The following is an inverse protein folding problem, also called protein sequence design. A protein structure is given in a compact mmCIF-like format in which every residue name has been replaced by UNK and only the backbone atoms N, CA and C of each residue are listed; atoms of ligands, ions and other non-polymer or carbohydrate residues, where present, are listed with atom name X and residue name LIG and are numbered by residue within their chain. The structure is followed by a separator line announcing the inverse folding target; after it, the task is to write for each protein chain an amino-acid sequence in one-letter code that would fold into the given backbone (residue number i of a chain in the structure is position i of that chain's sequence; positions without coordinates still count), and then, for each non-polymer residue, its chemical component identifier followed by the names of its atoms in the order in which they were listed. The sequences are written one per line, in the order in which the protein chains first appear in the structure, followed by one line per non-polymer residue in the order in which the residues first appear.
data_IF_633693652209
#
_entry.id   IF_633693652209
#
_cell.length_a   1.000
_cell.length_b   1.000
_cell.length_c   1.000
_cell.angle_alpha   90.00
_cell.angle_beta   90.00
_cell.angle_gamma   90.00
#
_symmetry.space_group_name_H-M   'P 1'
#
loop_
_entity.id
_entity.type
_entity.pdbx_description
1 polymer ?
#
# COMPACT_ATOMS: atom_id res chain seq x y z
N UNK A 1 18.09 -8.66 -1.61
CA UNK A 1 17.70 -7.75 -1.22
C UNK A 1 19.05 -6.64 -0.69
N UNK A 2 20.00 -7.11 -0.01
CA UNK A 2 20.61 -6.84 0.59
C UNK A 2 21.41 -5.19 0.50
N UNK A 3 21.48 -5.19 -0.83
CA UNK A 3 22.02 -4.19 -1.55
C UNK A 3 21.15 -3.04 -1.45
N UNK A 4 19.92 -3.10 -1.86
CA UNK A 4 18.78 -2.55 -2.55
C UNK A 4 18.46 -1.50 -1.49
N UNK A 5 18.68 0.05 -2.13
CA UNK A 5 18.15 1.14 -1.47
C UNK A 5 16.61 1.68 -1.34
N UNK A 6 15.93 1.12 -2.52
CA UNK A 6 14.83 1.98 -2.65
C UNK A 6 13.82 0.52 -3.15
N UNK A 7 12.75 0.22 -2.92
CA UNK A 7 11.96 -0.14 -3.55
C UNK A 7 10.31 0.20 -3.70
N UNK A 8 10.51 0.31 -5.38
CA UNK A 8 9.33 0.63 -5.86
C UNK A 8 8.45 -0.71 -6.60
N UNK A 9 6.99 -0.66 -6.84
CA UNK A 9 6.23 -1.65 -7.81
C UNK A 9 4.97 -0.37 -8.27
N UNK A 10 4.59 -0.89 -9.90
CA UNK A 10 3.38 -0.11 -10.57
C UNK A 10 2.53 -1.09 -9.80
N UNK A 11 1.13 -0.68 -9.63
CA UNK A 11 -0.13 -0.94 -9.18
C UNK A 11 -1.17 -0.18 -9.81
N UNK A 12 -2.58 -1.00 -9.54
CA UNK A 12 -3.35 -0.28 -9.79
C UNK A 12 -3.94 0.98 -8.83
N UNK A 13 -4.93 1.80 -8.96
CA UNK A 13 -5.05 2.71 -7.79
C UNK A 13 -5.52 1.93 -6.66
N UNK A 14 -6.66 0.71 -6.73
CA UNK A 14 -7.18 0.08 -5.64
C UNK A 14 -6.11 -0.66 -4.56
N UNK A 15 -4.93 -1.00 -5.17
CA UNK A 15 -3.68 -1.75 -4.96
C UNK A 15 -2.44 -0.41 -4.36
N UNK A 16 -2.46 0.40 -5.08
CA UNK A 16 -2.05 1.82 -4.37
C UNK A 16 -2.67 2.04 -2.91
N UNK A 17 -3.95 2.50 -2.56
CA UNK A 17 -4.91 2.65 -1.40
C UNK A 17 -4.40 1.43 -0.60
N UNK A 18 -4.10 0.35 -1.06
CA UNK A 18 -4.15 -0.79 -0.07
C UNK A 18 -2.53 -0.85 0.40
N UNK A 19 -1.59 -0.25 -0.18
CA UNK A 19 -0.27 -0.29 0.20
C UNK A 19 0.11 1.60 1.34
N UNK A 20 -0.65 2.22 0.66
CA UNK A 20 -0.76 3.44 1.41
C UNK A 20 -1.80 3.15 2.75
N UNK A 21 -2.45 2.43 3.07
CA UNK A 21 -2.85 1.54 4.64
C UNK A 21 -2.23 0.93 5.10
N UNK A 22 -1.29 0.16 4.29
CA UNK A 22 -0.19 -0.50 5.39
C UNK A 22 1.05 0.02 5.50
N UNK A 23 1.05 1.31 5.19
CA UNK A 23 2.15 2.07 5.31
C UNK A 23 1.83 3.31 6.45
N UNK A 24 0.19 3.68 6.43
CA UNK A 24 0.06 4.00 7.79
C UNK A 24 -0.41 3.18 9.29
N UNK A 25 -0.45 1.94 9.00
CA UNK A 25 -0.52 0.98 10.26
C UNK A 25 0.80 1.52 10.68
N UNK A 26 2.11 1.23 10.04
CA UNK A 26 2.95 1.59 11.38
C UNK A 26 3.19 3.41 11.12
N UNK A 27 3.37 3.88 10.33
CA UNK A 27 4.21 4.99 10.14
C UNK A 27 3.17 6.60 10.07
N UNK A 28 1.59 6.25 10.12
CA UNK A 28 1.29 7.57 9.84
C UNK A 28 0.72 8.15 8.60
N UNK A 29 0.47 9.25 8.67
CA UNK A 29 0.51 9.91 7.07
C UNK A 29 1.83 9.95 6.71
N UNK A 30 1.87 10.09 5.07
CA UNK A 30 2.99 10.22 4.20
C UNK A 30 3.35 12.08 4.49
N UNK A 31 4.48 12.35 4.47
CA UNK A 31 4.12 13.68 4.62
C UNK A 31 5.01 14.37 3.52
N UNK A 32 5.93 13.63 2.72
CA UNK A 32 6.77 14.15 1.62
C UNK A 32 6.24 13.93 0.13
N UNK A 33 4.56 13.38 0.09
CA UNK A 33 3.64 13.30 -0.98
C UNK A 33 4.15 14.69 -2.00
N UNK A 34 4.72 14.26 -3.37
CA UNK A 34 4.75 15.20 -4.37
C UNK A 34 5.50 14.73 -5.68
N UNK A 35 4.60 15.37 -6.47
CA UNK A 35 4.85 14.68 -8.14
C UNK A 35 5.01 15.89 -8.98
N UNK A 36 5.64 15.40 -10.41
CA UNK A 36 5.47 16.67 -11.13
C UNK A 36 5.31 16.32 -12.90
N UNK A 37 4.95 15.14 -12.71
CA UNK A 37 4.06 14.36 -14.09
C UNK A 37 5.15 14.45 -14.73
N UNK A 38 6.30 14.89 -14.87
CA UNK A 38 7.15 14.45 -16.23
C UNK A 38 8.74 14.41 -15.62
N UNK A 39 8.63 13.14 -14.92
CA UNK A 39 9.93 12.80 -13.77
C UNK A 39 9.60 11.51 -13.24
N UNK A 40 8.61 10.64 -13.57
CA UNK A 40 8.05 9.48 -12.80
C UNK A 40 8.70 8.46 -12.22
N UNK A 41 9.71 7.79 -12.97
CA UNK A 41 10.13 6.74 -12.16
C UNK A 41 11.59 7.22 -11.21
N UNK A 42 12.39 8.29 -12.03
CA UNK A 42 13.08 8.68 -11.86
C UNK A 42 13.49 9.74 -10.20
N UNK A 43 12.56 10.47 -10.61
CA UNK A 43 12.26 11.25 -9.31
C UNK A 43 11.46 10.96 -8.25
N UNK A 44 10.17 10.59 -8.66
CA UNK A 44 9.23 10.67 -8.60
C UNK A 44 9.21 8.97 -7.18
N UNK A 45 9.53 8.06 -8.04
CA UNK A 45 9.64 6.89 -7.16
C UNK A 45 10.94 6.39 -6.85
N UNK A 46 12.47 6.90 -7.18
CA UNK A 46 13.52 6.71 -6.70
C UNK A 46 14.04 7.57 -5.57
N UNK A 47 14.87 9.05 -6.41
CA UNK A 47 15.16 9.97 -5.90
C UNK A 47 14.73 10.27 -4.69
N UNK A 48 13.00 10.59 -4.94
CA UNK A 48 12.37 11.49 -3.77
C UNK A 48 12.38 10.78 -2.88
N UNK A 49 11.68 8.99 -2.56
CA UNK A 49 11.71 8.53 -1.57
C UNK A 49 12.95 8.47 -0.73
N UNK A 50 13.86 8.07 -1.59
CA UNK A 50 15.78 7.91 -1.30
C UNK A 50 16.19 8.74 -0.31
N UNK A 51 16.08 10.43 -0.74
CA UNK A 51 16.01 11.78 -0.02
C UNK A 51 15.32 11.90 1.02
N UNK A 52 13.84 11.48 0.87
CA UNK A 52 13.10 12.35 1.79
C UNK A 52 12.79 11.24 3.28
N UNK A 53 12.96 10.11 2.63
CA UNK A 53 12.95 8.91 3.88
C UNK A 53 11.16 8.74 4.16
N UNK A 54 10.39 8.47 3.19
CA UNK A 54 9.28 8.18 3.25
C UNK A 54 8.77 7.96 1.67
N UNK A 55 7.20 7.30 1.83
CA UNK A 55 6.95 6.70 0.71
C UNK A 55 6.80 7.79 -0.36
N UNK A 56 6.65 7.73 -1.21
CA UNK A 56 5.99 8.69 -2.47
C UNK A 56 5.23 7.71 -3.66
N UNK A 57 4.68 8.75 -3.81
CA UNK A 57 3.40 8.18 -5.43
C UNK A 57 4.09 9.15 -6.45
N UNK A 58 4.00 7.96 -7.77
CA UNK A 58 3.74 8.72 -9.23
C UNK A 58 2.84 8.26 -10.30
N UNK A 59 2.07 9.44 -11.03
CA UNK A 59 0.78 9.11 -11.81
C UNK A 59 1.85 8.71 -12.97
N UNK A 60 3.42 8.59 -12.93
CA UNK A 60 4.17 8.46 -14.17
C UNK A 60 4.22 9.05 -14.95
N UNK A 61 5.62 9.48 -15.92
CA UNK A 61 5.77 10.47 -16.96
C UNK A 61 5.38 9.89 -18.06
N UNK A 62 5.67 10.26 -19.63
CA UNK A 62 5.58 9.86 -20.72
C UNK A 62 6.56 8.37 -20.70
N UNK A 63 7.77 9.49 -20.53
CA UNK A 63 8.72 7.88 -20.81
C UNK A 63 8.81 6.97 -19.84
N UNK A 64 8.53 6.74 -18.60
CA UNK A 64 7.61 5.70 -17.83
C UNK A 64 6.78 4.94 -18.22
N UNK A 65 5.87 5.61 -19.33
CA UNK A 65 4.19 4.99 -19.82
C UNK A 65 4.93 4.44 -21.37
N UNK A 66 6.12 5.03 -21.93
CA UNK A 66 6.35 4.59 -22.82
C UNK A 66 7.02 2.85 -22.70
N UNK A 67 7.75 3.36 -21.93
CA UNK A 67 8.98 2.05 -21.54
C UNK A 67 8.46 0.97 -20.29
N UNK A 68 7.46 1.26 -19.62
CA UNK A 68 6.85 0.61 -18.96
C UNK A 68 5.91 -0.33 -19.20
N UNK A 69 4.87 -1.72 -19.07
CA UNK A 69 4.10 -1.92 -19.47
C UNK A 69 2.85 -1.30 -18.25
N UNK A 70 2.82 -0.05 -18.19
CA UNK A 70 2.14 0.26 -17.14
C UNK A 70 0.64 1.04 -18.01
N UNK A 71 -0.67 0.65 -17.46
CA UNK A 71 -2.00 0.79 -18.11
C UNK A 71 -2.36 2.13 -17.69
N UNK A 72 -3.26 2.69 -18.34
CA UNK A 72 -3.83 4.12 -18.02
C UNK A 72 -4.31 4.01 -16.78
N UNK A 73 -4.58 3.07 -15.96
CA UNK A 73 -5.15 3.37 -14.67
C UNK A 73 -4.67 3.07 -13.70
N UNK A 74 -2.82 2.35 -14.14
CA UNK A 74 -1.70 2.47 -13.23
C UNK A 74 -0.79 3.84 -12.90
N UNK A 75 -0.57 3.45 -11.58
CA UNK A 75 0.54 4.15 -10.66
C UNK A 75 1.74 3.78 -10.15
N UNK A 76 2.37 4.26 -10.30
CA UNK A 76 4.11 3.86 -9.61
C UNK A 76 3.58 4.06 -7.53
N UNK A 77 4.36 3.46 -6.93
CA UNK A 77 4.42 3.66 -5.38
C UNK A 77 6.37 3.07 -5.27
N UNK A 78 6.81 4.33 -4.72
CA UNK A 78 8.74 3.90 -4.18
C UNK A 78 8.35 4.27 -2.87
N UNK A 79 9.13 4.04 -2.15
CA UNK A 79 9.84 3.72 -0.52
C UNK A 79 10.84 3.65 -0.19
N UNK A 80 11.94 3.89 0.75
CA UNK A 80 12.93 3.27 1.52
C UNK A 80 13.17 1.56 1.12
N UNK A 81 13.92 0.96 1.02
CA UNK A 81 13.86 -0.62 1.23
C UNK A 81 13.57 -0.91 2.61
N UNK A 82 13.81 -0.32 3.45
CA UNK A 82 14.03 -0.50 4.88
C UNK A 82 12.75 -0.47 5.65
N UNK A 83 12.04 0.17 4.86
CA UNK A 83 9.97 0.59 5.14
C UNK A 83 8.89 -0.70 4.45
N UNK A 84 9.83 -1.32 3.53
CA UNK A 84 9.09 -2.22 2.90
C UNK A 84 8.39 -3.86 3.91
N UNK A 85 8.97 -4.13 4.55
CA UNK A 85 8.56 -5.37 5.63
C UNK A 85 7.46 -4.93 6.45
N UNK A 86 7.59 -3.14 7.11
CA UNK A 86 6.35 -2.80 7.83
C UNK A 86 5.43 -2.63 6.97
N UNK A 87 5.67 -2.22 5.95
CA UNK A 87 5.00 -1.90 4.79
C UNK A 87 3.75 -3.04 4.65
N UNK A 88 4.25 -4.39 4.16
CA UNK A 88 4.03 -5.52 3.87
C UNK A 88 3.08 -5.78 5.10
N UNK A 89 3.73 -6.07 6.64
CA UNK A 89 2.76 -6.28 7.47
C UNK A 89 1.74 -5.35 7.26
N UNK A 90 1.74 -4.30 7.17
CA UNK A 90 0.49 -3.37 8.08
C UNK A 90 -0.46 -3.77 6.77
N UNK A 91 -0.16 -4.19 5.42
CA UNK A 91 -1.14 -4.23 5.02
C UNK A 91 -1.91 -5.43 5.09
N UNK A 92 -1.05 -6.63 5.58
CA UNK A 92 -1.87 -8.00 6.05
C UNK A 92 -2.57 -7.42 6.99
N UNK A 93 -2.40 -6.24 8.19
CA UNK A 93 -3.08 -6.75 9.18
C UNK A 93 -4.31 -5.26 9.26
N UNK A 94 -3.88 -5.00 8.00
CA UNK A 94 -5.20 -3.91 7.30
C UNK A 94 -6.05 -4.54 6.70
N UNK A 95 -5.96 -6.26 6.25
CA UNK A 95 -7.13 -6.36 5.48
C UNK A 95 -8.68 -6.47 5.98
N UNK A 96 -8.68 -7.05 6.82
CA UNK A 96 -10.16 -7.19 7.84
C UNK A 96 -10.76 -5.89 7.87
N UNK A 97 -10.23 -4.72 7.95
CA UNK A 97 -11.04 -3.51 7.76
C UNK A 97 -10.91 -2.89 6.53
N UNK A 98 -10.25 -3.07 5.43
CA UNK A 98 -9.95 -2.61 4.41
C UNK A 98 -10.21 -3.07 2.89
N UNK A 99 -10.95 -4.65 3.26
CA UNK A 99 -11.18 -4.97 2.07
C UNK A 99 -13.24 -5.42 2.39
N UNK A 100 -13.29 -5.31 0.86
CA UNK A 100 -15.14 -6.23 0.67
C UNK A 100 -15.08 -7.85 0.80
N UNK A 101 -15.86 -8.32 0.82
CA UNK A 101 -15.48 -9.98 0.86
C UNK A 101 -15.08 -10.56 -0.48
N UNK A 102 -15.73 -10.14 -1.44
CA UNK A 102 -15.36 -10.41 -2.46
C UNK A 102 -14.23 -10.44 -3.10
N UNK A 103 -13.37 -9.56 -2.25
CA UNK A 103 -11.85 -9.69 -3.06
C UNK A 103 -10.92 -10.08 -1.51
N UNK A 104 -11.98 -10.24 -0.57
CA UNK A 104 -11.58 -11.32 0.84
C UNK A 104 -11.88 -12.68 0.50
N UNK A 105 -12.41 -13.17 -0.77
CA UNK A 105 -13.00 -14.53 -0.86
C UNK A 105 -11.65 -14.65 -2.16
N UNK A 106 -11.38 -13.13 -3.09
CA UNK A 106 -10.66 -14.11 -4.25
C UNK A 106 -9.35 -14.10 -3.30
N UNK A 107 -8.62 -13.30 -2.19
CA UNK A 107 -7.32 -13.14 -1.48
C UNK A 107 -7.37 -14.79 -1.19
N UNK A 108 -8.71 -15.41 -0.46
CA UNK A 108 -8.57 -16.29 0.31
C UNK A 108 -8.45 -18.02 -1.06
N UNK A 109 -8.94 -17.72 -2.10
CA UNK A 109 -8.72 -18.51 -2.76
C UNK A 109 -7.24 -18.46 -3.47
N UNK A 110 -6.61 -17.54 -3.58
CA UNK A 110 -5.36 -16.97 -4.55
C UNK A 110 -4.55 -18.02 -2.62
N UNK A 111 -4.49 -18.04 -1.69
CA UNK A 111 -3.63 -18.17 -0.14
C UNK A 111 -3.69 -19.69 -0.39
N UNK A 112 -5.04 -20.16 -1.08
CA UNK A 112 -5.24 -21.43 -1.11
C UNK A 112 -4.49 -22.35 -1.89
N UNK A 113 -4.65 -21.67 -3.30
CA UNK A 113 -3.31 -22.15 -4.19
C UNK A 113 -2.16 -22.36 -3.85
N UNK A 114 -1.97 -21.28 -3.51
CA UNK A 114 -0.15 -21.10 -3.45
C UNK A 114 0.35 -21.68 -2.02
N UNK A 115 -0.87 -22.06 -1.33
CA UNK A 115 -0.85 -23.02 0.22
C UNK A 115 0.15 -21.95 1.43
N UNK A 116 -0.11 -20.55 1.05
CA UNK A 116 0.09 -19.97 2.05
C UNK A 116 -0.37 -19.44 3.01
N UNK A 117 0.51 -19.08 4.49
CA UNK A 117 -0.56 -18.53 5.56
C UNK A 117 0.30 -16.93 5.76
N UNK A 118 -0.61 -16.14 5.71
CA UNK A 118 -0.55 -14.45 5.77
C UNK A 118 -0.57 -13.74 7.43
N UNK A 119 -0.56 -15.20 8.66
CA UNK A 119 -1.08 -15.02 9.64
C UNK A 119 -1.82 -14.54 10.46
N UNK A 120 -2.74 -14.57 9.82
CA UNK A 120 -4.36 -13.75 10.42
C UNK A 120 -5.28 -14.55 9.55
N UNK A 121 -6.16 -14.40 10.68
CA UNK A 121 -7.68 -14.89 10.20
C UNK A 121 -8.61 -13.86 9.03
N UNK A 122 -8.94 -14.06 8.43
CA UNK A 122 -9.45 -12.93 7.15
C UNK A 122 -11.57 -13.32 7.86
N UNK A 123 -11.38 -12.13 8.34
CA UNK A 123 -13.10 -12.24 8.66
C UNK A 123 -13.81 -11.30 7.23
N UNK A 124 -15.10 -12.34 6.78
CA UNK A 124 -16.09 -11.79 5.86
C UNK A 124 -16.69 -10.97 6.69
N UNK A 125 -17.78 -9.81 6.20
CA UNK A 125 -18.74 -9.33 6.72
C UNK A 125 -18.20 -8.02 7.90
N UNK A 126 -16.77 -7.99 7.77
CA UNK A 126 -15.99 -7.14 8.80
C UNK A 126 -15.38 -5.99 7.32
N UNK A 127 -15.78 -4.75 7.69
CA UNK A 127 -14.88 -3.20 7.22
C UNK A 127 -15.34 -2.43 8.00
N UNK A 128 -14.88 -0.92 7.45
CA UNK A 128 -14.59 0.19 8.22
C UNK A 128 -15.96 0.48 8.25
N UNK A 129 -17.26 0.76 7.09
CA UNK A 129 -18.16 0.82 7.31
C UNK A 129 -19.25 -0.19 8.07
N UNK A 130 -18.67 -1.47 8.47
CA UNK A 130 -19.62 -2.39 9.01
C UNK A 130 -19.58 -2.67 10.66
N UNK A 131 -18.14 -1.87 10.83
CA UNK A 131 -17.97 -2.00 12.51
C UNK A 131 -19.24 -1.40 12.65
N UNK A 132 -19.44 0.20 12.56
CA UNK A 132 -20.03 1.11 12.64
C UNK A 132 -21.63 0.64 13.17
N UNK A 133 -21.92 -0.14 12.25
CA UNK A 133 -23.41 -1.21 11.92
C UNK A 133 -23.96 -1.69 13.67
N UNK A 134 -22.41 -2.85 13.84
CA UNK A 134 -22.66 -3.72 14.70
C UNK A 134 -21.68 -4.24 16.18
N UNK A 135 -21.08 -3.24 16.40
CA UNK A 135 -20.41 -2.79 17.39
C UNK A 135 -19.00 -1.51 17.90
N UNK A 136 -18.62 -1.38 18.76
CA UNK A 136 -17.81 -0.34 18.71
C UNK A 136 -16.55 -0.24 18.47
N UNK A 137 -16.51 0.92 17.30
CA UNK A 137 -15.12 0.75 16.64
C UNK A 137 -14.12 0.72 18.05
N UNK A 138 -12.96 0.05 16.96
CA UNK A 138 -11.95 -0.02 17.96
C UNK A 138 -10.72 1.23 18.00
N UNK A 139 -11.20 2.12 18.72
CA UNK A 139 -10.82 3.49 18.93
C UNK A 139 -9.00 3.54 18.67
N UNK A 140 -8.91 2.78 19.74
CA UNK A 140 -6.92 2.29 19.80
C UNK A 140 -6.53 2.01 18.32
N UNK A 141 -6.77 1.62 17.43
CA UNK A 141 -6.19 1.19 16.22
C UNK A 141 -6.01 2.84 15.82
N UNK A 142 -7.24 4.24 15.80
CA UNK A 142 -6.38 4.77 15.00
C UNK A 142 -6.35 6.11 16.06
N UNK A 143 -6.12 6.02 17.23
CA UNK A 143 -5.15 6.97 18.34
C UNK A 143 -4.16 7.33 18.04
N UNK A 144 -3.37 6.27 17.45
CA UNK A 144 -1.72 6.26 16.38
C UNK A 144 -2.23 7.32 15.33
N UNK A 145 -2.66 7.79 14.80
CA UNK A 145 -3.37 8.39 14.02
C UNK A 145 -3.16 9.64 13.91
N UNK A 146 -3.44 10.02 15.07
CA UNK A 146 -4.45 11.72 15.67
C UNK A 146 -2.68 12.45 16.16
N UNK A 147 -1.69 12.33 15.80
CA UNK A 147 -0.30 13.09 15.99
C UNK A 147 0.23 13.38 14.65
#
# INVERSE_FOLDING_TARGET
MEDADVAMFVCSAWQGMRVIQGYTYHYGMAKNIGMIGNQGICSDLVARPYMKNDLNISVMCLGARMHTKAEDGELGIGMPIRMLWQLIEGVVNTINPSMEDKRKEDLLERLAEEKEDIGITVELGKMYGSYGKHMKYPEKLYEKELF
#
